data_IF_205090290903
#
_entry.id   IF_205090290903
#
_cell.length_a   1.000
_cell.length_b   1.000
_cell.length_c   1.000
_cell.angle_alpha   90.00
_cell.angle_beta   90.00
_cell.angle_gamma   90.00
#
_symmetry.space_group_name_H-M   'P 1'
#
loop_
_entity.id
_entity.type
_entity.pdbx_description
1 polymer ?
#
# COMPACT_ATOMS: atom_id res chain seq x y z
N UNK A 1 -25.47 -22.24 32.79
CA UNK A 1 -25.74 -21.73 31.55
C UNK A 1 -25.37 -20.37 31.12
N UNK A 2 -25.49 -19.68 31.95
CA UNK A 2 -24.54 -17.73 31.85
C UNK A 2 -23.49 -17.98 31.08
N UNK A 3 -22.40 -19.26 31.86
CA UNK A 3 -20.77 -18.81 31.17
C UNK A 3 -20.37 -19.23 29.67
N UNK A 4 -21.86 -20.00 29.74
CA UNK A 4 -21.36 -20.38 27.61
C UNK A 4 -22.25 -19.80 26.91
N UNK A 5 -23.14 -18.97 27.40
CA UNK A 5 -24.05 -18.14 26.77
C UNK A 5 -22.85 -16.76 26.26
N UNK A 6 -21.83 -16.51 27.36
CA UNK A 6 -20.52 -15.57 26.97
C UNK A 6 -19.50 -16.21 26.18
N UNK A 7 -19.68 -16.97 26.52
CA UNK A 7 -18.12 -17.55 25.49
C UNK A 7 -19.14 -17.79 23.97
N UNK A 8 -20.29 -18.01 23.73
CA UNK A 8 -20.04 -18.23 22.30
C UNK A 8 -20.34 -16.86 21.85
N UNK A 9 -20.93 -16.03 22.59
CA UNK A 9 -20.90 -14.03 22.14
C UNK A 9 -19.93 -14.08 21.80
N UNK A 10 -18.48 -14.20 22.64
CA UNK A 10 -17.58 -13.65 22.20
C UNK A 10 -16.71 -14.65 20.74
N UNK A 11 -16.70 -16.15 21.11
CA UNK A 11 -16.69 -16.61 19.84
C UNK A 11 -17.11 -15.79 17.96
N UNK A 12 -18.25 -15.58 18.36
CA UNK A 12 -18.94 -15.05 17.32
C UNK A 12 -18.33 -13.54 17.28
N UNK A 13 -18.17 -12.77 17.63
CA UNK A 13 -17.61 -11.41 17.83
C UNK A 13 -16.43 -11.83 16.96
N UNK A 14 -15.07 -12.04 17.48
CA UNK A 14 -14.33 -12.84 16.83
C UNK A 14 -13.97 -12.99 15.78
N UNK A 15 -14.88 -14.37 15.30
CA UNK A 15 -15.25 -14.64 14.20
C UNK A 15 -15.55 -13.79 13.22
N UNK A 16 -16.54 -12.74 13.72
CA UNK A 16 -16.85 -11.62 12.65
C UNK A 16 -15.29 -10.61 12.88
N UNK A 17 -15.00 -9.97 13.67
CA UNK A 17 -13.62 -9.41 13.19
C UNK A 17 -12.37 -10.31 12.38
N UNK A 18 -12.36 -11.29 12.59
CA UNK A 18 -11.43 -12.35 11.43
C UNK A 18 -12.21 -12.06 10.43
N UNK A 19 -13.22 -12.33 9.92
CA UNK A 19 -14.41 -11.86 8.30
C UNK A 19 -13.52 -10.71 7.94
N UNK A 20 -14.22 -9.92 8.90
CA UNK A 20 -14.01 -8.44 8.52
C UNK A 20 -13.04 -8.07 8.12
N UNK A 21 -11.38 -8.43 8.57
CA UNK A 21 -10.11 -8.31 8.30
C UNK A 21 -9.61 -8.97 7.20
N UNK A 22 -10.30 -10.28 6.85
CA UNK A 22 -9.71 -10.80 5.66
C UNK A 22 -10.43 -10.02 4.72
N UNK A 23 -11.54 -9.58 4.85
CA UNK A 23 -12.25 -9.01 3.69
C UNK A 23 -11.28 -7.90 3.15
N UNK A 24 -11.39 -6.96 4.39
CA UNK A 24 -10.51 -5.66 3.80
C UNK A 24 -9.04 -5.80 3.29
N UNK A 25 -8.23 -7.15 3.78
CA UNK A 25 -6.78 -7.69 3.32
C UNK A 25 -7.08 -7.48 2.31
N UNK A 26 -7.68 -8.30 1.71
CA UNK A 26 -8.26 -8.79 0.01
C UNK A 26 -8.51 -7.63 -1.16
N UNK A 27 -9.38 -6.67 -0.45
CA UNK A 27 -9.44 -5.46 -0.74
C UNK A 27 -8.07 -4.81 -1.26
N UNK A 28 -7.53 -4.83 -0.34
CA UNK A 28 -6.05 -4.08 -0.35
C UNK A 28 -4.95 -4.60 -0.81
N UNK A 29 -4.60 -5.96 -1.36
CA UNK A 29 -4.41 -6.96 -1.70
C UNK A 29 -4.27 -6.99 -3.30
N UNK A 30 -6.31 -6.68 -3.91
CA UNK A 30 -6.45 -5.98 -5.12
C UNK A 30 -5.79 -4.93 -5.81
N UNK A 31 -6.32 -3.40 -4.36
CA UNK A 31 -5.78 -2.37 -5.05
C UNK A 31 -3.99 -2.35 -5.46
N UNK A 32 -3.29 -2.86 -4.46
CA UNK A 32 -2.01 -3.03 -4.67
C UNK A 32 -1.35 -3.86 -6.04
N UNK A 33 -1.65 -4.89 -6.15
CA UNK A 33 -1.75 -6.01 -7.23
C UNK A 33 -2.19 -5.39 -8.11
N UNK A 34 -3.08 -4.86 -8.46
CA UNK A 34 -3.90 -3.99 -9.56
C UNK A 34 -2.68 -2.68 -9.83
N UNK A 35 -2.13 -2.57 -9.35
CA UNK A 35 -2.12 -0.82 -9.54
C UNK A 35 -0.06 -1.52 -9.65
N UNK A 36 0.31 -1.94 -9.23
CA UNK A 36 1.60 -2.25 -9.27
C UNK A 36 1.83 -3.73 -10.80
N UNK A 37 1.06 -4.45 -10.69
CA UNK A 37 0.88 -5.47 -11.62
C UNK A 37 1.16 -4.51 -13.28
N UNK A 38 0.04 -3.66 -13.33
CA UNK A 38 -0.69 -2.45 -14.49
C UNK A 38 0.81 -1.98 -14.35
N UNK A 39 1.69 -1.23 -14.18
CA UNK A 39 2.67 -0.24 -14.29
C UNK A 39 3.99 -1.65 -14.36
N UNK A 40 4.32 -2.77 -14.23
CA UNK A 40 4.89 -3.53 -14.81
C UNK A 40 4.80 -3.92 -15.93
N UNK A 41 3.45 -4.51 -16.44
CA UNK A 41 3.04 -4.37 -17.85
C UNK A 41 3.53 -3.59 -18.89
N UNK A 42 3.13 -2.27 -17.80
CA UNK A 42 3.47 -0.93 -19.20
C UNK A 42 5.21 -0.71 -19.35
N UNK A 43 5.85 -1.15 -17.74
CA UNK A 43 7.46 -0.93 -18.20
C UNK A 43 7.82 -2.06 -19.15
N UNK A 44 7.03 -3.29 -18.91
CA UNK A 44 7.66 -4.62 -19.89
C UNK A 44 7.67 -4.39 -21.17
N UNK A 45 6.38 -3.67 -21.72
CA UNK A 45 5.83 -3.27 -23.28
C UNK A 45 6.91 -2.61 -23.49
N UNK A 46 6.87 -1.02 -22.63
CA UNK A 46 7.83 -0.12 -23.17
C UNK A 46 8.70 0.68 -22.17
N UNK A 47 9.53 0.48 -21.72
CA UNK A 47 10.01 1.02 -20.85
C UNK A 47 10.31 2.83 -21.15
N UNK A 48 11.30 2.59 -22.15
CA UNK A 48 11.27 4.14 -22.15
C UNK A 48 10.21 5.11 -22.31
N UNK A 49 9.43 4.50 -23.51
CA UNK A 49 7.67 5.81 -23.57
C UNK A 49 7.19 5.31 -22.32
N UNK A 50 7.54 4.50 -21.66
CA UNK A 50 6.90 4.86 -19.95
C UNK A 50 7.54 5.60 -19.63
N UNK A 51 8.81 5.85 -19.27
CA UNK A 51 9.15 6.52 -18.29
C UNK A 51 9.52 8.13 -18.89
N UNK A 52 9.29 8.39 -20.27
CA UNK A 52 9.25 9.48 -20.94
C UNK A 52 7.61 10.33 -20.77
N UNK A 53 6.91 9.20 -20.53
CA UNK A 53 5.75 9.74 -20.19
C UNK A 53 5.24 10.12 -18.88
N UNK A 54 6.02 9.29 -17.91
CA UNK A 54 5.64 9.38 -16.73
C UNK A 54 7.09 11.03 -16.17
N UNK A 55 7.95 10.89 -16.77
CA UNK A 55 9.00 12.69 -16.52
C UNK A 55 8.35 13.64 -16.22
N UNK A 56 7.07 14.32 -16.97
CA UNK A 56 6.77 15.41 -17.27
C UNK A 56 5.74 15.20 -16.57
N UNK A 57 5.03 14.54 -15.53
CA UNK A 57 4.43 14.18 -14.98
C UNK A 57 4.81 14.29 -13.25
N UNK A 58 6.47 13.84 -12.80
CA UNK A 58 7.23 13.91 -11.95
C UNK A 58 7.59 15.32 -11.69
N UNK A 59 8.03 15.77 -12.66
CA UNK A 59 9.39 16.73 -12.57
C UNK A 59 8.51 18.28 -12.89
N UNK A 60 7.17 17.92 -13.06
CA UNK A 60 6.50 19.01 -13.43
C UNK A 60 5.03 19.08 -13.07
N UNK A 61 4.31 18.54 -13.22
CA UNK A 61 2.87 17.95 -12.81
C UNK A 61 2.53 18.33 -10.96
N UNK A 62 3.44 17.35 -10.63
CA UNK A 62 3.58 16.95 -9.06
C UNK A 62 4.37 17.92 -8.55
N UNK A 63 5.25 19.10 -9.18
CA UNK A 63 6.14 19.70 -8.63
C UNK A 63 5.46 21.46 -8.78
N UNK A 64 5.40 21.80 -10.09
CA UNK A 64 4.99 22.78 -10.22
C UNK A 64 3.36 23.44 -10.40
N UNK A 65 2.66 22.35 -10.21
CA UNK A 65 1.13 22.31 -10.49
C UNK A 65 1.05 21.86 -12.14
N UNK A 66 -0.21 22.56 -12.20
CA UNK A 66 -0.54 22.61 -13.85
C UNK A 66 -1.63 23.96 -13.93
N UNK A 67 -2.49 24.35 -14.83
CA UNK A 67 -3.85 25.08 -14.85
C UNK A 67 -4.67 24.79 -13.68
N UNK A 68 -5.03 23.23 -13.83
CA UNK A 68 -6.69 22.75 -12.74
C UNK A 68 -5.78 22.92 -11.76
N UNK A 69 -3.91 22.60 -11.18
CA UNK A 69 -4.01 21.98 -10.29
C UNK A 69 -3.08 23.23 -9.04
N UNK A 70 -2.84 23.12 -7.87
CA UNK A 70 -1.68 23.94 -6.93
C UNK A 70 -0.22 23.14 -7.45
N UNK A 71 0.60 24.07 -7.23
CA UNK A 71 2.43 23.31 -6.87
C UNK A 71 2.44 22.84 -6.03
N UNK A 72 3.61 22.13 -5.25
CA UNK A 72 3.48 21.32 -4.18
C UNK A 72 3.58 21.69 -3.23
N UNK A 73 3.07 22.00 -1.98
CA UNK A 73 3.28 23.25 -1.09
C UNK A 73 4.70 22.12 -0.11
N UNK A 74 5.22 21.13 -0.66
CA UNK A 74 6.14 20.35 -0.21
C UNK A 74 7.48 20.40 -0.95
N UNK A 75 8.04 21.54 -0.13
CA UNK A 75 9.58 21.93 -0.69
C UNK A 75 10.66 20.97 -0.64
N UNK A 76 11.03 20.08 0.46
CA UNK A 76 11.64 19.22 0.10
C UNK A 76 11.53 18.17 -0.86
N UNK A 77 9.69 17.79 -1.51
CA UNK A 77 9.32 16.69 -2.09
C UNK A 77 9.54 17.25 -3.48
N UNK A 78 9.25 18.22 -3.48
CA UNK A 78 9.56 18.79 -4.56
C UNK A 78 11.34 18.75 -5.18
N UNK A 79 12.52 19.22 -4.59
CA UNK A 79 13.68 19.02 -4.88
C UNK A 79 13.90 17.43 -4.72
N UNK A 80 13.42 16.44 -3.95
CA UNK A 80 13.33 15.34 -4.19
C UNK A 80 12.79 15.09 -5.69
N UNK A 81 12.02 15.07 -5.96
CA UNK A 81 11.35 14.85 -7.38
C UNK A 81 12.01 15.35 -8.38
N UNK A 82 12.30 16.57 -8.16
CA UNK A 82 13.28 16.92 -9.49
C UNK A 82 14.83 16.72 -9.60
N UNK A 83 15.60 16.68 -8.48
CA UNK A 83 17.48 16.54 -8.23
C UNK A 83 17.30 14.63 -8.08
N UNK A 84 16.50 14.35 -7.41
CA UNK A 84 16.68 12.40 -7.21
C UNK A 84 15.77 11.67 -8.28
N UNK A 85 14.64 11.97 -8.14
CA UNK A 85 13.67 10.74 -9.12
C UNK A 85 13.38 11.38 -10.34
N UNK A 86 13.83 12.19 -11.28
CA UNK A 86 13.21 12.24 -12.18
C UNK A 86 14.68 12.17 -13.03
N UNK A 87 15.93 12.25 -12.79
CA UNK A 87 17.09 12.11 -13.50
C UNK A 87 17.47 10.21 -13.28
N UNK A 88 17.07 9.66 -12.23
CA UNK A 88 16.85 8.18 -12.60
C UNK A 88 15.21 7.35 -11.98
N UNK A 89 14.47 7.97 -12.92
CA UNK A 89 12.75 7.97 -13.30
C UNK A 89 12.69 6.15 -13.42
N UNK A 90 13.35 5.53 -14.08
CA UNK A 90 13.49 4.16 -14.64
C UNK A 90 13.66 3.42 -12.96
N UNK A 91 14.52 3.76 -12.48
CA UNK A 91 14.57 3.16 -11.38
C UNK A 91 14.06 3.30 -10.18
N UNK A 92 13.35 4.44 -9.96
CA UNK A 92 12.15 5.15 -9.01
C UNK A 92 10.70 3.77 -9.56
N UNK A 93 10.56 3.94 -10.73
CA UNK A 93 9.25 3.32 -11.28
C UNK A 93 9.40 2.02 -11.09
N UNK A 94 10.05 1.89 -11.53
CA UNK A 94 10.39 0.46 -11.54
C UNK A 94 10.36 0.09 -9.63
N UNK A 95 11.02 0.14 -9.23
CA UNK A 95 11.15 0.17 -7.85
C UNK A 95 9.94 -0.37 -7.42
N UNK A 96 9.13 0.97 -7.74
CA UNK A 96 7.74 1.61 -6.81
C UNK A 96 6.60 0.04 -7.30
N UNK A 97 6.72 0.06 -8.52
CA UNK A 97 5.85 -0.90 -9.14
C UNK A 97 5.93 -2.50 -8.74
N UNK A 98 7.57 -2.61 -8.36
CA UNK A 98 7.72 -4.17 -7.33
C UNK A 98 7.21 -3.49 -6.17
N UNK A 99 7.31 -3.25 -5.40
CA UNK A 99 6.84 -2.63 -4.16
C UNK A 99 5.64 -3.14 -4.03
N UNK A 100 4.73 -1.86 -4.84
CA UNK A 100 3.68 -2.35 -4.84
C UNK A 100 2.96 -3.47 -4.91
N UNK A 101 3.12 -4.60 -6.27
CA UNK A 101 2.98 -5.74 -6.79
C UNK A 101 3.38 -6.43 -4.75
N UNK A 102 4.48 -6.28 -4.40
CA UNK A 102 4.69 -7.49 -3.77
C UNK A 102 4.07 -6.86 -2.22
N UNK A 103 3.95 -5.77 -2.06
CA UNK A 103 2.93 -5.82 -0.74
C UNK A 103 1.18 -6.27 -1.13
N UNK A 104 1.04 -6.26 -2.42
CA UNK A 104 -0.24 -6.95 -2.72
C UNK A 104 -0.22 -8.31 -2.67
N UNK A 105 1.06 -8.98 -3.09
CA UNK A 105 0.95 -10.30 -2.95
C UNK A 105 1.04 -10.85 -1.48
N UNK A 106 1.69 -10.28 -0.04
CA UNK A 106 1.97 -10.59 0.75
C UNK A 106 0.75 -10.75 1.31
N UNK A 107 -0.16 -9.68 1.17
CA UNK A 107 -1.42 -9.68 1.46
C UNK A 107 -2.64 -10.45 1.03
N UNK A 108 -2.53 -10.75 -0.50
CA UNK A 108 -3.29 -11.77 -0.57
C UNK A 108 -3.26 -13.27 0.15
N UNK A 109 -1.97 -13.45 0.10
CA UNK A 109 -1.35 -14.73 0.92
C UNK A 109 -1.42 -14.89 1.98
N UNK A 110 -1.71 -13.06 2.89
CA UNK A 110 -1.09 -13.41 4.33
C UNK A 110 -0.17 -13.64 4.85
N UNK A 111 1.15 -13.04 3.92
CA UNK A 111 2.31 -13.52 4.41
C UNK A 111 2.94 -12.06 4.94
N UNK A 112 3.64 -12.49 5.82
CA UNK A 112 4.69 -10.95 5.88
C UNK A 112 3.66 -9.75 6.33
N UNK A 113 2.59 -9.67 6.53
CA UNK A 113 1.59 -9.14 6.67
C UNK A 113 1.60 -7.73 7.07
N UNK A 114 2.45 -7.78 8.13
CA UNK A 114 2.99 -6.82 8.97
C UNK A 114 4.00 -5.84 8.30
N UNK A 115 5.08 -6.19 7.96
CA UNK A 115 6.12 -6.14 7.16
C UNK A 115 5.43 -4.89 5.58
N UNK A 116 4.44 -5.56 5.27
CA UNK A 116 4.02 -5.08 3.92
C UNK A 116 3.41 -4.18 4.13
N UNK A 117 2.55 -4.06 5.65
CA UNK A 117 1.72 -3.20 5.83
C UNK A 117 2.57 -1.40 5.90
N UNK A 118 4.09 -1.93 6.51
CA UNK A 118 4.94 -0.87 6.94
C UNK A 118 5.53 -0.11 5.52
N UNK A 119 5.28 -1.05 4.15
CA UNK A 119 5.89 -0.69 2.81
C UNK A 119 4.58 -0.04 2.52
N UNK A 120 3.58 -0.68 2.77
CA UNK A 120 2.08 0.05 1.93
C UNK A 120 2.05 1.54 2.70
N UNK A 121 2.24 1.34 3.49
CA UNK A 121 2.24 3.04 4.34
C UNK A 121 3.21 3.68 3.96
N UNK A 122 4.46 4.00 3.77
CA UNK A 122 5.57 4.50 3.15
C UNK A 122 4.99 4.71 1.66
N UNK A 123 4.69 3.80 1.01
CA UNK A 123 4.29 4.70 -0.38
C UNK A 123 3.17 5.08 -0.27
N UNK A 124 1.93 4.58 0.39
CA UNK A 124 0.65 5.93 0.37
C UNK A 124 1.31 7.02 0.98
N UNK A 125 2.33 7.09 1.78
CA UNK A 125 3.15 8.85 2.26
C UNK A 125 3.68 9.26 1.43
N UNK A 126 4.39 8.80 0.73
CA UNK A 126 5.21 8.92 -0.52
C UNK A 126 3.95 9.47 -1.93
N UNK A 127 3.07 9.07 -2.24
CA UNK A 127 2.27 9.28 -3.36
C UNK A 127 1.57 10.61 -2.63
N UNK A 128 0.93 10.73 -1.43
CA UNK A 128 0.42 11.61 -0.85
C UNK A 128 1.25 13.03 -0.45
N UNK A 129 2.77 13.07 0.19
CA UNK A 129 3.32 13.66 -0.31
C UNK A 129 3.70 14.61 -1.58
N UNK A 130 3.86 13.83 -2.58
CA UNK A 130 4.24 13.66 -4.24
C UNK A 130 2.96 14.58 -5.02
N UNK A 131 1.99 13.68 -4.97
CA UNK A 131 0.99 14.28 -5.84
C UNK A 131 -0.45 14.35 -4.79
N UNK A 132 -0.92 14.02 -3.68
CA UNK A 132 -1.98 14.48 -2.81
C UNK A 132 -2.18 16.18 -2.94
N UNK A 133 -1.50 17.02 -3.04
CA UNK A 133 -2.18 18.54 -3.37
C UNK A 133 -2.49 18.46 -5.02
N UNK A 134 -2.81 17.36 -5.93
CA UNK A 134 -3.18 17.99 -7.43
C UNK A 134 -4.46 17.57 -7.13
N UNK A 135 -5.59 17.29 -6.00
CA UNK A 135 -6.55 17.04 -6.21
C UNK A 135 -7.56 16.25 -4.76
N UNK A 136 -8.24 16.59 -3.99
CA UNK A 136 -8.95 16.03 -2.96
C UNK A 136 -9.30 14.55 -3.38
N UNK A 137 -9.12 13.85 -4.14
CA UNK A 137 -9.44 12.97 -4.78
C UNK A 137 -8.46 11.88 -4.48
N UNK A 138 -7.01 12.27 -4.81
CA UNK A 138 -5.91 12.25 -5.05
C UNK A 138 -5.14 12.05 -2.94
N UNK A 139 -5.53 13.20 -2.89
CA UNK A 139 -5.42 13.38 -1.14
C UNK A 139 -5.74 12.35 -0.52
N UNK A 140 -7.05 11.91 -0.53
CA UNK A 140 -8.11 11.41 -0.19
C UNK A 140 -7.95 9.73 -0.14
N UNK A 141 -7.55 9.12 -1.38
CA UNK A 141 -7.57 7.89 -1.87
C UNK A 141 -6.21 7.27 -0.72
N UNK A 142 -5.10 8.70 -0.66
CA UNK A 142 -3.73 7.92 0.02
C UNK A 142 -3.93 8.21 1.69
N UNK A 143 -4.51 8.93 2.09
CA UNK A 143 -5.00 8.55 2.92
C UNK A 143 -5.70 7.48 3.65
N UNK A 144 -6.73 7.28 3.03
CA UNK A 144 -7.35 6.27 2.94
C UNK A 144 -6.69 4.57 3.64
N UNK A 145 -5.76 4.79 1.74
CA UNK A 145 -4.50 3.81 1.87
C UNK A 145 -4.03 3.13 3.10
N UNK A 146 -2.90 4.82 3.45
CA UNK A 146 -2.27 5.00 4.97
C UNK A 146 -2.80 4.09 5.87
N UNK A 147 -4.50 4.69 6.09
CA UNK A 147 -5.22 4.06 7.14
C UNK A 147 -5.39 2.99 7.14
N UNK A 148 -5.79 2.18 6.07
CA UNK A 148 -6.28 1.09 6.30
C UNK A 148 -4.79 -0.06 6.65
N UNK A 149 -3.84 0.50 5.98
CA UNK A 149 -2.67 -0.48 6.10
C UNK A 149 -1.89 -0.44 7.77
N UNK A 150 -2.24 0.38 8.22
CA UNK A 150 -2.13 0.87 9.41
C UNK A 150 -3.16 -0.08 10.48
N UNK A 151 -4.38 -0.12 10.19
CA UNK A 151 -5.39 -0.75 10.74
C UNK A 151 -4.52 -2.32 10.84
N UNK A 152 -4.41 -2.88 9.51
CA UNK A 152 -3.95 -4.40 9.06
C UNK A 152 -2.63 -4.55 9.84
N UNK A 153 -1.75 -3.39 10.22
CA UNK A 153 -0.49 -3.74 10.78
C UNK A 153 -0.96 -3.62 12.47
N UNK A 154 -2.04 -2.94 12.87
CA UNK A 154 -2.18 -2.91 14.36
C UNK A 154 -3.24 -4.95 14.57
N UNK A 155 -3.81 -4.99 13.54
CA UNK A 155 -5.10 -6.09 14.25
C UNK A 155 -3.83 -7.47 13.81
N UNK A 156 -2.64 -7.03 13.18
CA UNK A 156 -1.90 -8.34 12.62
C UNK A 156 -2.82 -9.59 11.89
N UNK A 157 -3.51 -8.64 10.97
CA UNK A 157 -4.69 -9.35 9.91
C UNK A 157 -3.61 -10.75 9.22
N UNK A 158 -2.15 -11.11 9.07
CA UNK A 158 -2.10 -12.49 8.86
C UNK A 158 -2.85 -13.07 9.32
N UNK A 159 -2.67 -12.59 11.05
CA UNK A 159 -3.42 -13.86 11.80
C UNK A 159 -5.38 -14.59 11.42
N UNK A 160 -5.34 -13.76 10.60
CA UNK A 160 -6.91 -13.84 10.11
C UNK A 160 -6.99 -14.57 8.75
N UNK A 161 -6.89 -15.78 8.62
CA UNK A 161 -7.20 -16.87 7.21
C UNK A 161 -5.69 -16.59 6.53
N UNK A 162 -4.57 -16.00 7.49
CA UNK A 162 -3.30 -16.04 6.30
C UNK A 162 -2.38 -17.11 6.54
N UNK A 163 -1.07 -17.01 5.56
CA UNK A 163 0.07 -17.84 6.42
C UNK A 163 0.71 -17.63 7.47
N UNK A 164 0.75 -16.46 7.84
CA UNK A 164 1.51 -16.39 9.13
C UNK A 164 0.34 -17.01 10.42
N UNK A 165 -0.69 -16.91 10.18
CA UNK A 165 -1.59 -18.34 10.91
C UNK A 165 -1.03 -19.78 10.48
N UNK A 166 -1.01 -20.23 9.88
CA UNK A 166 -0.42 -21.47 9.60
C UNK A 166 1.16 -21.31 10.19
N UNK A 167 2.09 -20.74 9.96
CA UNK A 167 3.51 -20.79 10.21
C UNK A 167 3.38 -20.10 11.67
N UNK A 168 2.50 -19.41 12.45
CA UNK A 168 3.21 -19.14 14.10
C UNK A 168 2.41 -20.66 14.69
N UNK A 169 0.99 -21.02 14.37
CA UNK A 169 0.85 -22.78 14.86
C UNK A 169 2.18 -23.18 14.99
N UNK A 170 3.09 -23.41 13.47
CA UNK A 170 3.91 -24.55 13.46
C UNK A 170 5.46 -24.36 13.77
N UNK A 171 5.72 -22.61 14.17
CA UNK A 171 6.84 -22.01 14.95
C UNK A 171 6.35 -21.03 15.77
N UNK A 172 6.35 -22.32 17.28
CA UNK A 172 5.64 -21.22 18.74
C UNK A 172 6.29 -20.09 18.53
N UNK A 173 6.89 -19.36 18.38
CA UNK A 173 7.86 -18.24 18.89
C UNK A 173 8.41 -17.33 18.06
N UNK A 174 7.58 -17.12 16.45
CA UNK A 174 7.70 -16.46 16.10
C UNK A 174 7.41 -14.72 16.11
N UNK A 175 7.87 -14.02 16.89
CA UNK A 175 7.19 -12.85 16.75
C UNK A 175 7.30 -11.60 15.99
N UNK A 176 7.72 -11.83 14.68
CA UNK A 176 7.75 -11.18 13.11
C UNK A 176 6.74 -10.28 12.64
N UNK A 177 5.74 -11.69 13.14
CA UNK A 177 4.03 -11.62 12.38
C UNK A 177 2.95 -11.32 13.19
#
# INVERSE_FOLDING_TARGET
MAKRKHLDKLVSVLQFVLIATLILRLFYAYEWLNSGIGKIQEITKDAQGYFARMNPVISKAWTDGSQTTKANPYTFMVSFLKDVVSPNIGTFLTLTAIAEASVGICYLLGFLVRPAAIVGMLLSLTFFLAAGHTSPSTAGINILMFGGQLFLFLVSAGRAYGLDAVLNKRFKNLNIF
#
